data_IF_704576017952
#
_entry.id   IF_704576017952
#
_cell.length_a   1.000
_cell.length_b   1.000
_cell.length_c   1.000
_cell.angle_alpha   90.00
_cell.angle_beta   90.00
_cell.angle_gamma   90.00
#
_symmetry.space_group_name_H-M   'P 1'
#
loop_
_entity.id
_entity.type
_entity.pdbx_description
1 polymer ?
#
# COMPACT_ATOMS: atom_id res chain seq x y z
N UNK A 1 -20.92 -30.91 19.41
CA UNK A 1 -20.11 -30.30 18.27
C UNK A 1 -20.23 -28.43 18.28
N UNK A 2 -19.31 -28.03 18.64
CA UNK A 2 -19.49 -26.39 18.31
C UNK A 2 -19.60 -25.92 16.65
N UNK A 3 -20.88 -25.09 17.08
CA UNK A 3 -21.19 -23.92 15.91
C UNK A 3 -20.92 -22.85 15.91
N UNK A 4 -19.99 -22.36 15.09
CA UNK A 4 -19.93 -20.57 15.04
C UNK A 4 -20.93 -19.89 14.93
N UNK A 5 -21.27 -18.86 15.90
CA UNK A 5 -22.34 -18.12 16.04
C UNK A 5 -22.34 -16.87 14.05
N UNK A 6 -23.53 -16.52 13.78
CA UNK A 6 -23.11 -15.45 12.75
C UNK A 6 -22.73 -14.13 12.98
N UNK A 7 -22.61 -13.94 14.60
CA UNK A 7 -21.81 -13.10 14.64
C UNK A 7 -20.36 -13.18 14.56
N UNK A 8 -20.06 -14.04 15.20
CA UNK A 8 -18.60 -15.01 15.00
C UNK A 8 -17.89 -15.04 13.96
N UNK A 9 -18.83 -15.27 12.94
CA UNK A 9 -18.37 -15.42 11.42
C UNK A 9 -18.08 -14.39 10.92
N UNK A 10 -18.97 -13.05 10.98
CA UNK A 10 -19.64 -11.90 10.63
C UNK A 10 -17.74 -10.95 10.93
N UNK A 11 -17.55 -11.26 12.41
CA UNK A 11 -16.36 -11.15 12.80
C UNK A 11 -15.06 -11.75 11.89
N UNK A 12 -15.17 -12.49 11.94
CA UNK A 12 -14.19 -13.56 10.71
C UNK A 12 -13.78 -13.06 9.75
N UNK A 13 -14.76 -12.81 9.00
CA UNK A 13 -14.83 -12.24 7.78
C UNK A 13 -14.70 -10.75 7.20
N UNK A 14 -14.73 -9.83 8.33
CA UNK A 14 -14.37 -8.43 8.54
C UNK A 14 -12.71 -8.04 8.64
N UNK A 15 -12.59 -9.78 9.45
CA UNK A 15 -10.99 -9.46 9.90
C UNK A 15 -9.98 -9.97 8.68
N UNK A 16 -10.54 -10.85 7.62
CA UNK A 16 -9.87 -11.19 6.71
C UNK A 16 -10.10 -9.95 5.98
N UNK A 17 -10.79 -9.52 5.62
CA UNK A 17 -10.90 -8.53 4.31
C UNK A 17 -10.17 -7.56 5.04
N UNK A 18 -9.96 -6.88 6.35
CA UNK A 18 -9.12 -5.77 6.75
C UNK A 18 -7.99 -6.25 6.32
N UNK A 19 -7.24 -7.35 6.97
CA UNK A 19 -6.14 -8.31 6.29
C UNK A 19 -5.58 -8.52 4.55
N UNK A 20 -6.86 -9.00 4.21
CA UNK A 20 -6.58 -8.46 2.42
C UNK A 20 -6.02 -7.54 2.36
N UNK A 21 -7.43 -5.90 2.65
CA UNK A 21 -7.12 -4.72 2.13
C UNK A 21 -5.66 -4.34 2.20
N UNK A 22 -5.22 -4.51 3.68
CA UNK A 22 -3.96 -4.15 4.20
C UNK A 22 -2.88 -4.80 3.53
N UNK A 23 -2.77 -6.37 2.67
CA UNK A 23 -2.10 -6.89 2.29
C UNK A 23 -1.66 -6.02 0.47
N UNK A 24 -3.36 -5.76 0.14
CA UNK A 24 -3.33 -4.83 -1.29
C UNK A 24 -2.23 -3.98 -1.36
N UNK A 25 -2.97 -2.85 0.23
CA UNK A 25 -1.99 -1.63 0.23
C UNK A 25 -0.76 -1.91 0.10
N UNK A 26 0.43 -3.06 0.44
CA UNK A 26 1.61 -3.01 0.65
C UNK A 26 1.99 -3.43 -0.89
N UNK A 27 1.23 -4.36 -1.35
CA UNK A 27 1.98 -4.85 -2.68
C UNK A 27 1.63 -3.24 -3.69
N UNK A 28 0.29 -2.41 -3.49
CA UNK A 28 0.35 -1.31 -3.96
C UNK A 28 1.96 -0.65 -3.64
N UNK A 29 2.04 -0.53 -2.74
CA UNK A 29 3.58 0.56 -2.63
C UNK A 29 4.67 -0.54 -3.52
N UNK A 30 4.79 -1.78 -3.26
CA UNK A 30 5.75 -2.60 -3.84
C UNK A 30 5.85 -2.57 -5.12
N UNK A 31 4.64 -2.36 -5.87
CA UNK A 31 4.42 -2.29 -7.17
C UNK A 31 4.75 -0.97 -7.53
N UNK A 32 4.36 0.18 -7.10
CA UNK A 32 4.16 1.54 -7.46
C UNK A 32 6.10 1.71 -7.28
N UNK A 33 7.12 1.15 -6.60
CA UNK A 33 8.71 1.04 -6.49
C UNK A 33 9.36 0.67 -7.30
N UNK A 34 8.37 -0.01 -8.34
CA UNK A 34 9.01 -0.39 -9.67
C UNK A 34 8.52 0.12 -11.00
N UNK A 35 8.06 1.31 -10.19
CA UNK A 35 7.53 2.67 -11.60
C UNK A 35 7.30 3.65 -10.77
N UNK A 36 8.71 3.97 -11.07
CA UNK A 36 8.79 5.91 -10.83
C UNK A 36 8.31 6.50 -11.61
N UNK A 37 8.56 5.93 -13.13
CA UNK A 37 7.35 7.21 -13.66
C UNK A 37 5.63 6.80 -13.08
N UNK A 38 5.63 6.31 -12.46
CA UNK A 38 4.09 6.47 -11.91
C UNK A 38 3.22 4.76 -12.88
N UNK A 39 1.97 4.56 -12.94
CA UNK A 39 1.62 3.89 -13.03
C UNK A 39 -0.23 4.18 -12.83
N UNK A 40 -1.04 3.86 -14.16
CA UNK A 40 -2.25 3.98 -13.99
C UNK A 40 -3.16 3.03 -13.46
N UNK A 41 -4.42 3.74 -13.03
CA UNK A 41 -5.08 2.92 -11.74
C UNK A 41 -5.47 1.89 -12.47
N UNK A 42 -5.38 1.65 -13.64
CA UNK A 42 -6.18 0.35 -14.72
C UNK A 42 -5.39 -0.44 -14.42
N UNK A 43 -3.73 -0.16 -14.58
CA UNK A 43 -3.01 -1.19 -14.22
C UNK A 43 -2.97 -1.84 -13.07
N UNK A 44 -2.84 -1.65 -11.92
CA UNK A 44 -2.63 -1.28 -10.42
C UNK A 44 -3.66 -2.33 -10.01
N UNK A 45 -5.31 -2.11 -10.93
CA UNK A 45 -6.28 -2.96 -10.47
C UNK A 45 -5.76 -4.59 -10.84
N UNK A 46 -5.74 -4.31 -12.18
CA UNK A 46 -5.04 -5.77 -12.72
C UNK A 46 -4.16 -6.40 -12.09
N UNK A 47 -2.93 -5.46 -11.65
CA UNK A 47 -1.68 -6.57 -11.41
C UNK A 47 -2.14 -6.95 -9.84
N UNK A 48 -3.13 -6.11 -8.94
CA UNK A 48 -3.80 -6.41 -7.48
C UNK A 48 -4.93 -7.58 -8.03
N UNK A 49 -5.24 -7.77 -8.85
CA UNK A 49 -6.74 -7.97 -8.91
C UNK A 49 -7.80 -8.30 -8.38
N UNK A 50 -7.96 -7.08 -8.39
CA UNK A 50 -8.79 -6.24 -7.68
C UNK A 50 -9.76 -5.36 -7.95
N UNK A 51 -11.15 -5.35 -8.59
CA UNK A 51 -12.26 -4.15 -9.43
C UNK A 51 -11.45 -3.01 -9.06
N UNK A 52 -11.58 -1.97 -10.29
CA UNK A 52 -11.34 -1.36 -10.62
C UNK A 52 -11.64 0.12 -9.39
N UNK A 53 -12.99 -0.37 -8.78
CA UNK A 53 -13.62 0.84 -8.20
C UNK A 53 -12.69 0.40 -6.92
N UNK A 54 -12.44 -0.68 -6.71
CA UNK A 54 -11.56 -0.95 -5.27
C UNK A 54 -10.10 -0.20 -5.35
N UNK A 55 -9.49 -0.80 -6.28
CA UNK A 55 -8.34 -0.14 -6.79
C UNK A 55 -8.42 1.58 -6.26
N UNK A 56 -9.04 2.11 -7.14
CA UNK A 56 -9.14 3.48 -6.76
C UNK A 56 -9.63 4.18 -5.64
N UNK A 57 -10.26 3.07 -4.39
CA UNK A 57 -10.83 3.43 -3.44
C UNK A 57 -9.18 3.18 -2.17
N UNK A 58 -8.85 2.00 -2.78
CA UNK A 58 -7.31 1.87 -2.06
C UNK A 58 -6.25 3.05 -2.42
N UNK A 59 -6.29 3.28 -3.46
CA UNK A 59 -5.17 4.65 -4.08
C UNK A 59 -5.31 5.56 -3.36
N UNK A 60 -6.90 6.26 -3.14
CA UNK A 60 -7.04 7.28 -2.43
C UNK A 60 -6.97 6.95 -1.01
N UNK A 61 -6.96 6.29 -0.30
CA UNK A 61 -6.60 5.76 1.12
C UNK A 61 -4.97 5.97 1.32
N UNK A 62 -4.31 5.42 0.63
CA UNK A 62 -2.64 5.32 0.48
C UNK A 62 -2.45 7.12 0.52
N UNK A 63 -3.02 7.88 -0.41
CA UNK A 63 -3.37 9.05 -0.43
C UNK A 63 -2.97 10.01 0.55
N UNK A 64 -4.41 9.52 1.10
CA UNK A 64 -4.72 9.89 2.61
C UNK A 64 -3.80 9.96 3.36
N UNK A 65 -2.77 8.87 3.34
CA UNK A 65 -1.83 8.42 4.20
C UNK A 65 -0.30 9.08 3.62
N UNK A 66 -0.49 9.22 2.88
CA UNK A 66 0.58 10.44 2.28
C UNK A 66 1.80 9.86 1.44
N UNK A 67 1.76 8.31 1.57
CA UNK A 67 2.79 7.46 0.51
C UNK A 67 2.78 7.61 -0.68
N UNK A 68 1.66 7.75 -1.32
CA UNK A 68 1.03 7.92 -3.22
C UNK A 68 0.80 9.75 -3.31
N UNK A 69 0.87 9.58 -4.33
CA UNK A 69 0.09 10.70 -4.83
C UNK A 69 -0.12 10.86 -6.55
N UNK A 70 -0.98 11.11 -6.88
CA UNK A 70 -1.62 11.25 -8.93
C UNK A 70 -1.09 12.42 -8.91
N UNK A 71 -0.24 12.06 -10.16
CA UNK A 71 0.27 13.16 -10.95
C UNK A 71 -1.50 14.07 -11.60
N UNK A 72 -1.12 15.35 -11.24
CA UNK A 72 -2.42 15.87 -12.08
C UNK A 72 -2.12 16.21 -13.55
N UNK A 73 -1.29 15.73 -14.07
CA UNK A 73 -1.01 16.10 -16.03
C UNK A 73 -1.37 14.66 -16.43
N UNK A 74 -1.37 13.38 -15.95
CA UNK A 74 -1.24 12.27 -16.69
C UNK A 74 -2.50 11.05 -15.79
N UNK A 75 -2.54 11.73 -14.63
CA UNK A 75 -3.24 10.97 -13.84
C UNK A 75 -2.85 9.40 -13.24
N UNK A 76 -1.36 9.40 -13.62
CA UNK A 76 -1.05 7.95 -12.76
C UNK A 76 -0.36 8.35 -11.54
N UNK A 77 -0.33 7.32 -10.74
CA UNK A 77 0.04 7.07 -9.13
C UNK A 77 1.38 7.40 -9.07
N UNK A 78 2.40 7.80 -8.16
CA UNK A 78 3.07 7.93 -8.03
C UNK A 78 3.78 7.83 -6.30
N UNK A 79 4.81 6.84 -5.95
CA UNK A 79 5.16 7.08 -4.30
C UNK A 79 5.91 8.68 -4.04
N UNK A 80 5.82 8.65 -2.91
CA UNK A 80 6.15 9.68 -2.32
C UNK A 80 7.60 10.00 -1.79
N UNK A 81 7.87 10.70 -1.23
CA UNK A 81 9.79 10.06 -0.79
C UNK A 81 9.26 10.26 1.26
N UNK A 82 7.83 10.31 1.07
CA UNK A 82 7.39 9.76 3.05
C UNK A 82 8.04 8.20 3.23
N UNK A 83 7.61 7.47 2.26
CA UNK A 83 8.15 5.81 2.77
C UNK A 83 9.94 6.27 2.72
N UNK A 84 10.14 6.83 1.78
CA UNK A 84 11.63 6.99 1.96
C UNK A 84 11.98 7.56 3.07
N UNK A 85 11.39 8.10 3.74
CA UNK A 85 11.76 9.06 5.41
C UNK A 85 11.86 8.07 6.46
N UNK A 86 10.34 6.97 5.98
CA UNK A 86 10.13 6.18 7.66
C UNK A 86 11.27 5.31 7.17
N UNK A 87 11.73 4.67 6.00
CA UNK A 87 13.21 3.98 6.10
C UNK A 87 14.12 4.28 5.94
N UNK A 88 14.48 5.52 6.22
CA UNK A 88 15.97 6.21 6.78
C UNK A 88 15.54 6.74 8.27
N UNK A 89 14.47 6.79 9.04
CA UNK A 89 14.23 6.84 10.19
C UNK A 89 14.73 5.79 11.21
N UNK A 90 14.38 4.67 10.24
CA UNK A 90 14.14 3.24 11.18
C UNK A 90 16.19 3.23 10.81
N UNK A 91 16.79 3.15 9.38
CA UNK A 91 18.32 3.43 9.54
C UNK A 91 18.71 3.70 10.55
N UNK A 92 18.56 5.12 10.73
CA UNK A 92 18.93 6.00 11.32
C UNK A 92 19.42 5.43 13.23
N UNK A 93 17.62 5.00 13.36
CA UNK A 93 18.01 5.11 14.55
C UNK A 93 18.20 2.94 15.38
N UNK A 94 18.66 2.56 14.10
CA UNK A 94 19.11 1.50 14.54
C UNK A 94 20.91 1.20 14.01
N UNK A 95 21.43 2.42 13.97
CA UNK A 95 22.66 2.49 13.60
C UNK A 95 23.27 1.68 12.31
N UNK A 96 22.32 1.23 11.14
CA UNK A 96 22.73 0.86 9.80
C UNK A 96 23.01 1.95 9.09
N UNK A 97 22.68 3.13 9.22
CA UNK A 97 22.75 4.20 8.33
C UNK A 97 24.74 4.51 8.37
N UNK A 98 24.78 4.35 9.59
CA UNK A 98 25.99 4.61 10.24
C UNK A 98 27.47 3.50 9.27
N UNK A 99 26.92 2.64 9.62
CA UNK A 99 27.62 1.35 8.40
C UNK A 99 27.66 1.15 7.68
N UNK A 100 26.53 1.70 6.61
CA UNK A 100 25.86 1.57 5.55
C UNK A 100 26.19 2.91 4.93
N UNK A 101 26.50 4.13 5.27
CA UNK A 101 27.19 5.38 5.10
C UNK A 101 28.46 5.07 4.04
N UNK A 102 27.97 5.20 2.46
CA UNK A 102 29.33 5.13 1.53
C UNK A 102 29.99 6.30 1.51
N UNK A 103 30.07 7.34 2.35
CA UNK A 103 30.78 8.60 2.08
C UNK A 103 31.08 8.83 3.54
#
# INVERSE_FOLDING_TARGET
MFVATLAQQRKRDREIQMSSALERAFQALELLSTRPSGCPLSTLASELDIPLSASHRLLAELIKCGYVRQNPQDGQYVLTIKLVSVGLSFLSASGIVDVAQPL
#
